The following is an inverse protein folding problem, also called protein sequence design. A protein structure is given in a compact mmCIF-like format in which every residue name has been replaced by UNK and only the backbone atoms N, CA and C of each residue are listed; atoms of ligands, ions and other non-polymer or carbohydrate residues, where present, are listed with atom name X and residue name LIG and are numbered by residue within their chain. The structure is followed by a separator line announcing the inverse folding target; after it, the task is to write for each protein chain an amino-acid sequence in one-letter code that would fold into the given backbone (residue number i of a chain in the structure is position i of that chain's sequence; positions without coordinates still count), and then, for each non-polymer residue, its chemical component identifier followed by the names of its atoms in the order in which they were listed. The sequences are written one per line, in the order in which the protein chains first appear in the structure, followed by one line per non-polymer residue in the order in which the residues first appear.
data_IF_893149539438
#
_entry.id   IF_893149539438
#
_cell.length_a   1.000
_cell.length_b   1.000
_cell.length_c   1.000
_cell.angle_alpha   90.00
_cell.angle_beta   90.00
_cell.angle_gamma   90.00
#
_symmetry.space_group_name_H-M   'P 1'
#
loop_
_entity.id
_entity.type
_entity.pdbx_description
1 polymer ?
#
# COMPACT_ATOMS: atom_id res chain seq x y z
N UNK A 1 19.33 18.80 36.48
CA UNK A 1 18.54 18.14 37.07
C UNK A 1 18.31 16.34 36.88
N UNK A 2 19.13 15.90 37.67
CA UNK A 2 19.50 14.53 36.81
C UNK A 2 18.22 13.40 37.51
N UNK A 3 17.48 12.37 36.53
CA UNK A 3 17.11 11.06 36.57
C UNK A 3 17.19 10.48 38.16
N UNK A 4 18.80 10.68 38.63
CA UNK A 4 19.08 9.96 39.87
C UNK A 4 18.65 10.50 41.16
N UNK A 5 18.77 11.87 41.51
CA UNK A 5 18.47 12.77 42.18
C UNK A 5 16.88 13.46 42.40
N UNK A 6 16.18 13.19 41.36
CA UNK A 6 14.41 13.42 41.47
C UNK A 6 14.24 12.35 40.51
N UNK A 7 14.28 10.95 40.67
CA UNK A 7 13.46 10.03 39.53
C UNK A 7 11.98 10.10 40.06
N UNK A 8 10.85 10.07 39.00
CA UNK A 8 10.14 10.39 39.57
C UNK A 8 8.96 8.78 38.72
N UNK A 9 9.45 7.96 38.52
CA UNK A 9 9.00 6.70 37.97
C UNK A 9 8.00 6.17 38.76
N UNK A 10 8.20 6.49 39.76
CA UNK A 10 7.61 5.70 40.60
C UNK A 10 5.88 6.25 41.69
N UNK A 11 6.43 7.49 40.96
CA UNK A 11 4.94 8.65 41.10
C UNK A 11 3.95 8.08 39.62
N UNK A 12 2.22 8.40 39.93
CA UNK A 12 1.81 8.01 38.74
C UNK A 12 1.37 9.38 39.05
N UNK A 13 1.18 10.11 37.92
CA UNK A 13 0.76 11.88 37.93
C UNK A 13 -0.91 11.76 37.66
N UNK A 14 -1.47 12.62 37.95
CA UNK A 14 -2.74 12.67 37.81
C UNK A 14 -2.94 13.05 36.75
N UNK A 15 -2.33 13.97 35.60
CA UNK A 15 -2.23 13.74 34.46
C UNK A 15 -1.81 12.32 33.36
N UNK A 16 -0.99 11.39 33.87
CA UNK A 16 -1.45 10.49 32.76
C UNK A 16 -2.22 9.36 33.17
N UNK A 17 -2.56 9.65 34.45
CA UNK A 17 -4.18 8.91 34.47
C UNK A 17 -5.21 9.49 33.75
N UNK A 18 -5.50 10.82 33.67
CA UNK A 18 -5.95 11.68 33.04
C UNK A 18 -6.12 12.04 31.23
N UNK A 19 -4.57 11.40 30.76
CA UNK A 19 -4.28 11.00 29.26
C UNK A 19 -4.62 9.24 28.63
N UNK A 20 -4.54 8.20 29.85
CA UNK A 20 -4.88 7.41 29.57
C UNK A 20 -6.38 6.79 29.57
N UNK A 21 -7.05 7.81 30.20
CA UNK A 21 -8.32 7.73 30.74
C UNK A 21 -9.34 8.37 29.52
N UNK A 22 -8.64 9.27 28.58
CA UNK A 22 -9.18 10.32 27.97
C UNK A 22 -9.90 10.87 28.67
N UNK A 23 -9.75 11.53 30.18
CA UNK A 23 -10.95 12.22 31.06
C UNK A 23 -11.33 14.01 30.48
N UNK A 24 -12.53 14.37 30.45
CA UNK A 24 -12.59 15.67 30.32
C UNK A 24 -12.56 15.72 28.36
N UNK A 25 -12.06 15.07 27.04
CA UNK A 25 -12.33 14.83 25.81
C UNK A 25 -13.85 15.16 25.61
N UNK A 26 -14.12 15.70 25.26
CA UNK A 26 -15.71 16.70 24.65
C UNK A 26 -15.54 15.85 23.18
N UNK A 27 -16.44 15.32 22.47
CA UNK A 27 -16.91 15.20 21.01
C UNK A 27 -16.26 16.64 20.59
N UNK A 28 -16.12 16.43 19.37
CA UNK A 28 -16.02 17.30 18.31
C UNK A 28 -17.32 17.87 17.98
N UNK A 29 -16.93 19.46 17.68
CA UNK A 29 -18.01 20.29 17.45
C UNK A 29 -19.10 19.86 15.75
N UNK A 30 -17.69 19.55 14.92
CA UNK A 30 -18.39 19.42 13.77
C UNK A 30 -17.33 18.08 13.02
N UNK A 31 -18.33 17.22 12.45
CA UNK A 31 -18.13 15.86 11.46
C UNK A 31 -16.73 16.16 10.49
N UNK A 32 -16.04 15.07 10.64
CA UNK A 32 -15.00 16.05 9.33
C UNK A 32 -13.88 16.38 9.48
N UNK A 33 -13.32 17.12 11.00
CA UNK A 33 -12.24 17.89 11.30
C UNK A 33 -11.08 16.76 10.99
N UNK A 34 -10.22 17.51 10.71
CA UNK A 34 -8.45 16.93 11.09
C UNK A 34 -8.12 16.37 11.89
N UNK A 35 -7.69 15.58 12.86
CA UNK A 35 -7.06 14.99 13.97
C UNK A 35 -5.78 14.82 13.63
N UNK A 36 -4.97 15.17 12.78
CA UNK A 36 -3.74 14.81 11.89
C UNK A 36 -2.17 15.34 13.85
N UNK A 37 -2.92 16.26 14.52
CA UNK A 37 -2.04 16.28 15.42
C UNK A 37 -3.07 15.64 17.23
N UNK A 38 -3.97 15.19 17.04
CA UNK A 38 -4.32 14.36 17.70
C UNK A 38 -3.40 13.45 18.18
N UNK A 39 -3.50 12.34 19.53
CA UNK A 39 -3.12 11.25 20.09
C UNK A 39 -3.83 10.29 19.56
N UNK A 40 -3.35 9.13 19.44
CA UNK A 40 -4.45 8.03 18.89
C UNK A 40 -5.13 7.22 19.63
N UNK A 41 -6.29 7.19 19.39
CA UNK A 41 -7.24 6.74 20.48
C UNK A 41 -7.07 5.13 20.45
N UNK A 42 -6.68 5.30 22.18
CA UNK A 42 -6.50 3.71 22.80
C UNK A 42 -7.79 2.89 22.54
N UNK A 43 -8.95 3.46 23.11
CA UNK A 43 -10.20 3.07 23.66
C UNK A 43 -10.99 2.82 21.79
N UNK A 44 -10.22 3.22 20.66
CA UNK A 44 -10.10 2.67 19.49
C UNK A 44 -9.59 1.68 18.81
N UNK A 45 -8.42 1.28 19.58
CA UNK A 45 -7.69 0.41 18.94
C UNK A 45 -7.98 -0.71 20.21
N UNK A 46 -8.75 -0.46 21.33
CA UNK A 46 -9.43 -1.65 21.64
C UNK A 46 -10.87 -1.74 21.33
N UNK A 47 -11.46 -1.25 20.55
CA UNK A 47 -12.56 -1.47 19.59
C UNK A 47 -13.81 -0.93 20.80
N UNK A 48 -13.44 -0.37 22.19
CA UNK A 48 -14.48 0.35 22.37
C UNK A 48 -14.62 1.83 22.59
N UNK A 49 -14.24 2.49 21.50
CA UNK A 49 -14.41 3.79 21.26
C UNK A 49 -16.03 4.27 21.43
N UNK A 50 -16.99 4.78 21.89
CA UNK A 50 -18.13 5.17 21.89
C UNK A 50 -18.21 6.49 21.13
N UNK A 51 -17.62 7.10 20.83
CA UNK A 51 -17.63 8.81 19.95
C UNK A 51 -17.34 8.44 18.91
N UNK A 52 -17.16 7.33 17.93
CA UNK A 52 -17.22 7.30 16.45
C UNK A 52 -16.51 7.80 15.99
N UNK A 53 -16.66 8.40 14.56
CA UNK A 53 -16.05 9.27 13.70
C UNK A 53 -15.98 10.57 14.34
N UNK A 54 -16.75 11.21 15.66
CA UNK A 54 -16.49 12.55 15.94
C UNK A 54 -15.47 12.55 17.28
N UNK A 55 -14.97 11.47 17.49
CA UNK A 55 -13.86 11.15 18.43
C UNK A 55 -12.66 12.20 18.57
N UNK A 56 -12.47 13.02 19.59
CA UNK A 56 -11.25 14.11 18.80
C UNK A 56 -10.00 13.45 18.88
N UNK A 57 -10.02 12.44 19.13
CA UNK A 57 -8.59 11.39 19.35
C UNK A 57 -8.36 10.51 17.23
N UNK A 58 -6.98 10.82 17.26
CA UNK A 58 -6.78 9.85 15.98
C UNK A 58 -7.47 8.46 16.07
N UNK A 59 -7.94 8.25 14.86
CA UNK A 59 -8.69 6.84 14.41
C UNK A 59 -7.41 5.90 13.75
N UNK A 60 -7.13 4.91 13.89
CA UNK A 60 -5.89 4.08 13.25
C UNK A 60 -6.86 3.02 12.50
N UNK A 61 -7.80 3.31 11.07
CA UNK A 61 -8.42 2.25 10.43
C UNK A 61 -7.57 1.45 9.33
N UNK A 62 -7.00 0.19 9.18
CA UNK A 62 -6.55 -0.53 8.15
C UNK A 62 -4.78 -0.02 7.88
N UNK A 63 -4.53 -1.37 7.41
CA UNK A 63 -3.14 -1.04 7.03
C UNK A 63 -2.54 -0.36 5.95
N UNK A 64 -1.66 1.06 6.00
CA UNK A 64 -1.55 2.31 4.98
C UNK A 64 -0.19 1.63 5.04
N UNK A 65 0.59 1.66 3.72
CA UNK A 65 1.36 1.51 3.37
C UNK A 65 2.93 2.31 2.83
N UNK A 66 2.28 3.67 2.46
CA UNK A 66 2.46 4.45 1.83
C UNK A 66 1.84 5.92 2.61
N UNK A 67 3.31 6.76 2.68
CA UNK A 67 3.07 7.99 3.55
C UNK A 67 2.71 9.18 2.87
N UNK A 68 1.47 9.50 2.99
CA UNK A 68 0.73 10.83 2.65
C UNK A 68 1.29 11.95 2.43
N UNK A 69 1.49 12.57 1.04
CA UNK A 69 2.43 13.76 0.67
C UNK A 69 1.71 14.63 1.31
N UNK A 70 0.34 14.59 1.23
CA UNK A 70 -0.57 15.86 1.46
C UNK A 70 -0.24 16.37 3.36
N UNK A 71 -0.23 15.30 4.04
CA UNK A 71 -0.29 14.85 5.21
C UNK A 71 1.47 15.73 5.58
N UNK A 72 2.39 15.58 4.98
CA UNK A 72 3.62 16.01 5.44
C UNK A 72 3.90 17.50 5.10
N UNK A 73 2.87 18.33 4.75
CA UNK A 73 2.68 19.41 4.18
C UNK A 73 1.81 20.40 5.15
N UNK A 74 1.11 19.40 5.61
CA UNK A 74 -0.08 20.32 6.88
C UNK A 74 -1.56 20.13 6.08
N UNK A 75 -1.82 19.82 4.83
CA UNK A 75 -2.83 19.77 4.36
C UNK A 75 -3.73 18.65 3.91
N UNK A 76 -3.73 17.66 4.24
CA UNK A 76 -4.44 16.71 4.30
C UNK A 76 -5.85 16.75 4.53
N UNK A 77 -7.00 17.03 3.53
CA UNK A 77 -8.02 17.18 4.16
C UNK A 77 -9.46 16.02 4.56
N UNK A 78 -8.31 14.80 4.21
CA UNK A 78 -9.33 13.61 4.55
C UNK A 78 -8.76 13.12 6.26
N UNK A 79 -8.09 13.59 6.81
CA UNK A 79 -7.40 12.97 8.10
C UNK A 79 -7.23 11.59 8.42
N UNK A 80 -8.33 11.14 9.37
CA UNK A 80 -8.49 9.53 9.64
C UNK A 80 -8.52 8.46 8.51
N UNK A 81 -9.31 9.22 7.45
CA UNK A 81 -9.97 7.95 5.99
C UNK A 81 -8.91 8.70 5.34
N UNK A 82 -8.00 9.04 5.05
CA UNK A 82 -6.70 9.27 4.24
C UNK A 82 -6.20 7.67 4.02
N UNK A 83 -6.53 7.55 2.41
CA UNK A 83 -5.52 6.23 2.14
C UNK A 83 -4.24 5.85 2.43
N UNK A 84 -3.65 6.73 2.71
CA UNK A 84 -2.08 6.90 3.04
C UNK A 84 -1.88 7.41 4.50
N UNK A 85 -0.89 6.62 5.01
CA UNK A 85 -0.12 6.44 5.88
C UNK A 85 -0.10 8.03 6.61
N UNK A 86 -0.16 8.50 7.77
CA UNK A 86 0.05 9.67 8.36
C UNK A 86 0.99 9.64 9.60
N UNK A 87 2.07 8.94 8.99
CA UNK A 87 3.50 9.00 10.14
C UNK A 87 4.42 8.77 9.37
N UNK A 88 5.46 9.56 10.10
CA UNK A 88 6.87 9.85 9.47
C UNK A 88 8.14 8.62 9.71
N UNK A 89 7.64 8.01 8.35
CA UNK A 89 8.41 7.07 8.05
C UNK A 89 9.07 7.10 6.53
N UNK A 90 10.48 7.13 6.84
CA UNK A 90 11.60 7.34 5.57
C UNK A 90 11.19 6.08 5.06
N UNK A 91 11.08 5.21 5.39
CA UNK A 91 11.13 3.65 4.14
C UNK A 91 9.85 3.71 3.38
N UNK A 92 8.63 4.32 3.89
CA UNK A 92 7.10 4.08 3.30
C UNK A 92 7.00 5.29 2.66
N UNK A 93 8.12 6.33 2.04
CA UNK A 93 7.72 7.45 1.70
C UNK A 93 7.64 7.17 -0.40
N UNK A 94 7.20 7.61 -0.62
CA UNK A 94 6.73 7.70 -1.97
C UNK A 94 7.85 7.59 -2.64
N UNK A 95 8.00 7.16 -4.20
CA UNK A 95 9.07 7.46 -5.28
C UNK A 95 9.40 8.62 -5.39
N UNK A 96 10.17 9.49 -5.54
CA UNK A 96 10.71 10.66 -6.43
C UNK A 96 10.49 10.84 -7.57
N UNK A 97 9.17 11.35 -7.81
CA UNK A 97 8.96 11.66 -9.48
C UNK A 97 9.81 12.11 -10.51
N UNK A 98 10.55 12.89 -10.19
CA UNK A 98 11.90 13.76 -10.77
C UNK A 98 12.71 12.74 -11.14
N UNK A 99 13.58 11.99 -9.95
CA UNK A 99 14.25 11.27 -10.30
C UNK A 99 13.82 10.14 -11.37
N UNK A 100 12.99 9.43 -10.79
CA UNK A 100 11.93 8.38 -11.50
C UNK A 100 11.76 8.37 -12.86
N UNK A 101 11.72 9.74 -13.20
CA UNK A 101 11.15 10.02 -14.68
C UNK A 101 12.64 10.71 -15.55
N UNK A 102 13.45 11.63 -14.90
CA UNK A 102 14.55 12.25 -14.91
C UNK A 102 15.57 11.75 -14.98
N UNK A 103 15.97 10.74 -14.38
CA UNK A 103 17.18 10.26 -13.52
C UNK A 103 18.04 11.46 -12.45
N UNK A 104 17.12 12.71 -12.32
CA UNK A 104 17.88 13.36 -11.53
C UNK A 104 16.96 14.35 -10.72
N UNK A 105 17.47 14.33 -9.69
CA UNK A 105 16.54 15.43 -8.74
C UNK A 105 16.82 16.50 -8.40
N UNK A 106 16.45 17.90 -8.61
CA UNK A 106 17.22 19.29 -8.50
C UNK A 106 17.13 19.26 -7.03
N UNK A 107 16.85 18.73 -5.91
CA UNK A 107 16.32 18.92 -4.72
C UNK A 107 17.83 17.88 -3.74
N UNK A 108 18.98 18.68 -3.18
CA UNK A 108 19.88 16.82 -2.61
C UNK A 108 19.33 16.99 -1.01
N UNK A 109 18.24 17.11 -0.80
CA UNK A 109 18.15 16.84 0.27
C UNK A 109 16.12 16.31 0.10
N UNK A 110 15.69 15.75 -1.00
CA UNK A 110 14.70 14.96 -1.44
C UNK A 110 13.92 13.99 0.31
N UNK A 111 13.37 14.10 0.20
CA UNK A 111 12.81 13.60 1.73
C UNK A 111 11.93 12.01 0.71
N UNK A 112 11.64 11.66 -0.51
CA UNK A 112 11.35 11.28 -1.34
C UNK A 112 12.10 9.84 -1.96
N UNK A 113 11.49 9.09 -2.14
CA UNK A 113 12.57 7.74 -2.48
C UNK A 113 13.56 7.35 -3.97
N UNK A 114 14.88 7.87 -4.37
CA UNK A 114 15.63 7.56 -5.38
C UNK A 114 15.63 6.29 -5.25
N UNK A 115 15.20 5.82 -5.87
CA UNK A 115 14.81 4.19 -7.04
C UNK A 115 15.45 4.86 -8.57
N UNK A 116 16.38 3.72 -8.37
CA UNK A 116 17.15 3.62 -9.91
C UNK A 116 16.51 2.99 -10.62
N UNK A 117 15.49 3.46 -11.64
CA UNK A 117 14.37 2.60 -12.68
C UNK A 117 15.53 1.19 -13.05
N UNK A 118 16.81 1.45 -13.19
CA UNK A 118 17.44 -0.20 -13.61
C UNK A 118 17.86 -0.91 -12.89
N UNK A 119 17.36 -0.06 -11.10
CA UNK A 119 17.47 -1.01 -9.69
C UNK A 119 16.05 -2.23 -9.85
N UNK A 120 15.06 -1.61 -10.69
CA UNK A 120 13.88 -2.07 -10.57
C UNK A 120 13.76 -3.00 -11.66
N UNK A 121 14.35 -3.23 -12.85
CA UNK A 121 14.53 -4.76 -13.76
C UNK A 121 14.74 -5.88 -12.99
N UNK A 122 14.01 -6.36 -12.03
CA UNK A 122 14.47 -7.45 -11.87
C UNK A 122 15.42 -8.73 -12.60
N UNK A 123 16.38 -9.17 -11.81
CA UNK A 123 17.41 -10.10 -12.98
C UNK A 123 16.61 -11.22 -13.41
N UNK A 124 17.13 -11.43 -14.69
CA UNK A 124 16.63 -12.83 -15.84
C UNK A 124 16.67 -14.11 -15.05
N UNK A 125 15.82 -14.65 -14.17
CA UNK A 125 15.73 -15.80 -13.68
C UNK A 125 16.65 -17.20 -14.97
N UNK A 126 16.41 -16.90 -16.60
CA UNK A 126 16.79 -17.39 -17.53
C UNK A 126 18.60 -16.90 -17.04
N UNK A 127 18.99 -16.11 -17.19
CA UNK A 127 20.40 -15.60 -17.22
C UNK A 127 21.12 -16.47 -16.18
N UNK A 128 20.26 -15.82 -15.32
CA UNK A 128 21.21 -16.26 -13.67
C UNK A 128 21.51 -17.99 -13.67
N UNK A 129 20.84 -18.86 -14.51
CA UNK A 129 20.63 -20.17 -14.69
C UNK A 129 22.06 -20.77 -16.12
N UNK A 130 22.62 -19.57 -16.31
CA UNK A 130 23.37 -19.75 -17.41
C UNK A 130 23.63 -19.15 -18.93
N UNK A 131 21.86 -19.35 -18.95
CA UNK A 131 21.69 -19.13 -20.78
C UNK A 131 20.12 -18.44 -20.71
N UNK A 132 20.17 -17.26 -21.25
CA UNK A 132 18.62 -16.68 -21.67
C UNK A 132 18.56 -16.59 -22.77
N UNK A 133 17.12 -17.44 -23.79
CA UNK A 133 17.28 -17.61 -24.61
C UNK A 133 17.05 -15.92 -25.56
N UNK A 134 16.80 -14.65 -24.78
CA UNK A 134 16.44 -13.37 -25.23
C UNK A 134 17.74 -12.63 -25.73
N UNK A 135 19.02 -13.31 -25.14
CA UNK A 135 19.91 -12.58 -25.26
C UNK A 135 20.42 -11.13 -25.03
N UNK A 136 20.72 -10.15 -25.79
CA UNK A 136 21.09 -9.00 -25.89
C UNK A 136 19.89 -8.22 -25.49
N UNK A 137 18.52 -8.65 -25.91
CA UNK A 137 17.29 -7.87 -26.14
C UNK A 137 16.38 -8.44 -25.04
N UNK A 138 16.86 -9.26 -23.91
CA UNK A 138 15.96 -9.45 -22.52
C UNK A 138 15.68 -8.65 -21.94
N UNK A 139 14.17 -8.08 -21.91
CA UNK A 139 13.59 -7.68 -21.00
C UNK A 139 14.10 -7.12 -19.39
N UNK A 140 14.59 -8.33 -18.85
CA UNK A 140 14.96 -8.53 -17.21
C UNK A 140 16.31 -8.41 -17.64
N UNK A 141 17.31 -8.07 -16.24
CA UNK A 141 18.62 -7.52 -16.13
C UNK A 141 19.21 -8.94 -16.55
N UNK A 142 20.26 -8.76 -17.03
CA UNK A 142 21.20 -9.50 -17.41
C UNK A 142 22.77 -9.38 -16.61
N UNK A 143 22.27 -9.96 -15.26
CA UNK A 143 24.28 -9.48 -14.30
C UNK A 143 25.19 -10.53 -14.89
N UNK A 144 26.34 -10.07 -15.48
CA UNK A 144 27.27 -10.72 -15.49
C UNK A 144 28.37 -11.42 -14.51
N UNK A 145 27.98 -12.70 -13.95
CA UNK A 145 28.94 -13.20 -12.71
C UNK A 145 29.76 -14.27 -12.85
N UNK A 146 31.04 -14.16 -12.55
CA UNK A 146 31.70 -15.12 -12.97
C UNK A 146 30.91 -16.64 -11.87
N UNK A 147 30.93 -18.00 -12.75
CA UNK A 147 30.70 -19.18 -12.07
C UNK A 147 31.56 -19.72 -11.53
N UNK A 148 31.37 -20.17 -10.04
CA UNK A 148 31.82 -20.60 -9.58
C UNK A 148 32.60 -22.37 -9.77
N UNK A 149 33.76 -22.57 -9.94
CA UNK A 149 34.42 -23.78 -10.86
C UNK A 149 33.84 -24.58 -10.03
N UNK A 150 34.47 -24.54 -8.52
CA UNK A 150 34.50 -26.00 -7.72
C UNK A 150 32.69 -26.20 -7.57
N UNK A 151 31.94 -25.34 -6.89
CA UNK A 151 30.30 -25.41 -6.86
C UNK A 151 29.63 -25.78 -8.34
N UNK A 152 30.49 -25.71 -9.48
CA UNK A 152 30.16 -26.34 -10.55
C UNK A 152 30.38 -27.72 -10.68
N UNK A 153 31.53 -28.55 -10.65
CA UNK A 153 32.12 -29.44 -10.45
C UNK A 153 31.14 -30.23 -9.35
N UNK A 154 30.16 -29.33 -7.88
CA UNK A 154 29.37 -30.78 -7.32
C UNK A 154 29.76 -30.00 -5.85
N UNK A 155 30.84 -29.13 -5.43
CA UNK A 155 31.30 -28.85 -4.09
C UNK A 155 31.93 -27.86 -4.27
N UNK A 156 32.09 -26.48 -3.58
CA UNK A 156 32.55 -25.59 -3.19
C UNK A 156 32.67 -25.76 -1.69
N UNK A 157 34.07 -25.47 -1.02
CA UNK A 157 34.52 -25.16 0.11
C UNK A 157 33.87 -24.29 1.17
N UNK A 158 33.92 -23.00 0.13
CA UNK A 158 33.67 -21.87 0.83
C UNK A 158 31.84 -21.69 1.54
N UNK A 159 31.18 -22.65 0.88
CA UNK A 159 29.77 -22.90 1.20
C UNK A 159 28.90 -21.78 -0.02
N UNK A 160 27.35 -21.06 0.38
CA UNK A 160 26.51 -20.47 0.13
C UNK A 160 27.18 -18.85 0.06
N UNK A 161 28.60 -18.65 0.87
CA UNK A 161 28.87 -17.61 1.07
C UNK A 161 30.29 -17.07 0.28
N UNK A 162 30.33 -18.04 -0.98
CA UNK A 162 31.39 -18.20 -1.92
C UNK A 162 31.36 -16.93 -2.59
N UNK A 163 32.76 -16.66 -2.59
CA UNK A 163 32.66 -14.94 -3.78
C UNK A 163 32.46 -15.26 -5.11
N UNK A 164 32.35 -16.22 -5.67
CA UNK A 164 31.95 -16.98 -7.27
C UNK A 164 30.38 -16.99 -7.15
N UNK A 165 29.66 -16.97 -8.28
CA UNK A 165 28.37 -17.20 -8.17
C UNK A 165 27.69 -18.57 -8.35
N UNK A 166 27.36 -19.08 -7.75
CA UNK A 166 26.72 -20.65 -7.02
C UNK A 166 25.31 -20.62 -8.19
N UNK A 167 25.34 -21.31 -9.55
CA UNK A 167 23.68 -21.46 -10.09
C UNK A 167 23.06 -22.07 -9.15
N UNK A 168 21.66 -21.57 -9.12
CA UNK A 168 20.70 -22.43 -8.68
C UNK A 168 19.79 -22.87 -9.97
N UNK A 169 20.19 -24.41 -10.15
CA UNK A 169 18.99 -25.09 -11.10
C UNK A 169 18.08 -25.97 -10.91
N UNK A 170 17.90 -25.39 -9.35
CA UNK A 170 16.15 -25.92 -9.47
C UNK A 170 14.89 -24.74 -9.51
N UNK A 171 13.94 -24.97 -10.10
CA UNK A 171 12.94 -23.99 -10.56
C UNK A 171 12.43 -23.73 -8.75
N UNK A 172 12.44 -22.66 -8.43
CA UNK A 172 10.98 -22.19 -7.69
C UNK A 172 10.00 -22.92 -8.07
N UNK A 173 9.77 -24.32 -7.44
CA UNK A 173 8.44 -24.63 -7.58
C UNK A 173 7.78 -24.05 -6.42
N UNK A 174 6.66 -23.32 -6.70
CA UNK A 174 5.35 -22.20 -5.65
C UNK A 174 5.28 -22.97 -4.75
N UNK A 175 6.31 -23.18 -3.40
CA UNK A 175 5.86 -24.11 -2.23
C UNK A 175 5.81 -22.57 -1.28
N UNK A 176 4.56 -22.38 -1.09
CA UNK A 176 4.30 -21.69 0.09
C UNK A 176 4.90 -22.64 1.03
N UNK A 177 5.25 -21.48 2.06
CA UNK A 177 5.77 -21.82 3.14
C UNK A 177 4.99 -22.56 4.22
N UNK A 178 5.16 -24.15 3.46
CA UNK A 178 4.31 -24.83 4.98
C UNK A 178 5.33 -25.17 5.99
N UNK A 179 5.11 -24.92 7.33
CA UNK A 179 5.70 -24.84 8.52
C UNK A 179 5.47 -26.84 8.85
N UNK A 180 5.98 -27.23 9.12
CA UNK A 180 6.95 -29.02 8.99
C UNK A 180 5.40 -29.76 9.73
N UNK A 181 5.16 -30.63 9.10
CA UNK A 181 4.51 -31.46 8.62
C UNK A 181 4.02 -32.54 9.98
N UNK A 182 2.90 -32.74 10.37
CA UNK A 182 2.47 -33.26 11.47
C UNK A 182 2.36 -34.90 11.05
N UNK A 183 2.37 -35.76 11.78
CA UNK A 183 2.79 -37.28 11.32
C UNK A 183 1.48 -37.76 10.90
N UNK A 184 0.47 -38.49 10.10
CA UNK A 184 -0.53 -39.15 9.41
C UNK A 184 -0.66 -40.73 10.63
N UNK A 185 -2.20 -40.23 10.82
CA UNK A 185 -2.73 -41.54 11.37
C UNK A 185 -4.05 -41.73 10.57
N UNK A 186 -4.39 -42.43 9.46
CA UNK A 186 -5.41 -42.52 9.34
C UNK A 186 -6.87 -43.67 10.52
N UNK A 187 -7.87 -43.25 10.31
CA UNK A 187 -8.67 -44.38 9.66
C UNK A 187 -9.84 -44.04 8.78
N UNK A 188 -10.76 -44.87 8.47
CA UNK A 188 -11.20 -44.37 6.94
C UNK A 188 -12.62 -44.43 6.64
N UNK A 189 -13.19 -44.41 5.63
CA UNK A 189 -14.50 -45.28 5.09
C UNK A 189 -15.58 -44.28 4.05
N UNK A 190 -15.63 -44.40 3.02
CA UNK A 190 -16.63 -44.87 1.90
C UNK A 190 -17.80 -43.99 2.16
N UNK A 191 -18.33 -43.37 0.89
CA UNK A 191 -19.12 -43.89 -0.32
C UNK A 191 -19.13 -42.98 -1.58
N UNK A 192 -19.22 -43.29 -2.40
CA UNK A 192 -19.84 -42.58 -4.01
C UNK A 192 -21.25 -42.82 -4.16
N UNK A 193 -22.09 -42.69 -4.88
CA UNK A 193 -21.89 -41.22 -5.85
C UNK A 193 -23.35 -40.78 -6.62
N UNK A 194 -23.45 -39.56 -6.56
CA UNK A 194 -24.97 -39.44 -7.94
C UNK A 194 -24.97 -38.01 -8.37
N UNK A 195 -26.00 -38.01 -9.89
CA UNK A 195 -25.95 -36.91 -10.73
C UNK A 195 -26.50 -36.18 -10.56
N UNK A 196 -26.03 -35.12 -11.76
CA UNK A 196 -27.10 -34.22 -12.64
C UNK A 196 -27.20 -32.98 -11.99
N UNK A 197 -26.84 -31.94 -12.41
CA UNK A 197 -28.03 -30.52 -12.15
C UNK A 197 -26.45 -29.38 -13.01
N UNK A 198 -27.45 -28.80 -14.27
CA UNK A 198 -26.33 -28.04 -14.89
C UNK A 198 -27.85 -26.60 -14.96
N UNK A 199 -27.19 -25.06 -13.93
CA UNK A 199 -27.57 -24.12 -14.08
C UNK A 199 -26.84 -23.11 -13.15
N UNK A 200 -25.89 -22.24 -13.55
CA UNK A 200 -26.82 -20.72 -13.58
C UNK A 200 -26.40 -19.76 -12.80
N UNK A 201 -24.94 -19.24 -13.20
CA UNK A 201 -24.93 -18.31 -11.97
C UNK A 201 -26.26 -17.09 -11.87
N UNK A 202 -26.49 -16.80 -10.06
CA UNK A 202 -27.61 -15.86 -9.93
C UNK A 202 -26.71 -14.36 -9.37
N UNK A 203 -26.63 -13.24 -10.72
CA UNK A 203 -26.09 -11.93 -10.19
C UNK A 203 -27.35 -11.48 -9.51
N UNK A 204 -27.18 -10.90 -8.52
CA UNK A 204 -27.88 -10.20 -7.13
C UNK A 204 -27.54 -8.71 -7.70
N UNK A 205 -28.40 -8.37 -8.38
CA UNK A 205 -29.48 -7.22 -8.33
C UNK A 205 -29.35 -5.62 -8.18
N UNK A 206 -27.93 -5.13 -9.05
CA UNK A 206 -27.85 -3.69 -8.86
C UNK A 206 -29.04 -3.01 -9.36
N UNK A 207 -29.66 -2.14 -9.06
CA UNK A 207 -30.77 -0.74 -9.76
C UNK A 207 -30.65 -0.71 -10.95
N UNK A 208 -31.42 -0.84 -11.70
CA UNK A 208 -32.06 -0.11 -13.44
C UNK A 208 -31.39 1.26 -12.75
N UNK A 209 -30.92 1.69 -13.53
CA UNK A 209 -31.65 2.98 -13.96
C UNK A 209 -30.61 3.64 -15.08
N UNK A 210 -31.87 3.19 -16.27
CA UNK A 210 -31.29 3.47 -17.34
C UNK A 210 -30.61 4.68 -18.24
N UNK A 211 -29.97 4.88 -19.24
CA UNK A 211 -29.45 6.39 -19.42
C UNK A 211 -30.55 7.54 -19.62
N UNK A 212 -30.04 8.70 -19.22
CA UNK A 212 -30.68 10.17 -19.19
C UNK A 212 -31.34 9.96 -20.23
N UNK A 213 -32.39 10.47 -20.45
CA UNK A 213 -32.57 11.13 -22.01
C UNK A 213 -31.57 12.80 -22.14
N UNK A 214 -31.11 12.48 -23.57
CA UNK A 214 -29.23 13.54 -23.73
C UNK A 214 -29.81 14.93 -23.60
N UNK A 215 -31.82 15.20 -23.70
CA UNK A 215 -32.34 16.24 -23.82
C UNK A 215 -31.96 17.06 -22.21
N UNK A 216 -32.19 16.18 -21.39
CA UNK A 216 -32.01 16.22 -20.00
C UNK A 216 -30.91 16.71 -19.37
N UNK A 217 -29.81 16.39 -19.93
CA UNK A 217 -28.77 15.85 -19.90
C UNK A 217 -27.50 18.04 -20.01
N UNK A 218 -27.28 18.55 -18.90
CA UNK A 218 -27.03 19.61 -18.80
C UNK A 218 -25.14 19.68 -19.01
N UNK A 219 -24.91 20.16 -19.94
CA UNK A 219 -23.10 20.41 -20.45
C UNK A 219 -22.83 21.45 -19.01
N UNK A 220 -21.97 21.04 -18.45
CA UNK A 220 -21.25 21.58 -16.82
C UNK A 220 -20.29 22.35 -17.56
N UNK A 221 -19.83 22.77 -18.77
CA UNK A 221 -18.92 23.32 -19.67
C UNK A 221 -19.61 24.97 -20.29
N UNK A 222 -20.76 24.75 -20.55
CA UNK A 222 -21.36 25.67 -21.14
C UNK A 222 -23.14 26.01 -20.94
N UNK A 223 -23.47 25.06 -20.22
CA UNK A 223 -24.80 24.99 -19.51
C UNK A 223 -25.89 24.92 -20.58
N UNK A 224 -25.73 24.32 -21.64
CA UNK A 224 -26.83 23.74 -22.76
C UNK A 224 -26.72 22.53 -22.43
N UNK A 225 -28.27 22.53 -22.37
CA UNK A 225 -28.53 20.88 -22.85
C UNK A 225 -28.79 19.93 -23.66
N UNK A 226 -28.54 18.23 -23.98
CA UNK A 226 -28.72 18.13 -24.71
C UNK A 226 -27.08 17.24 -25.42
N UNK A 227 -26.30 17.87 -24.46
CA UNK A 227 -25.03 16.36 -24.53
C UNK A 227 -24.36 16.75 -23.33
N UNK A 228 -23.35 15.57 -23.76
CA UNK A 228 -22.26 15.42 -22.12
C UNK A 228 -21.31 16.58 -22.00
N UNK A 229 -20.04 16.74 -21.31
CA UNK A 229 -19.31 17.54 -21.25
C UNK A 229 -18.30 17.27 -21.97
N UNK A 230 -18.33 15.62 -22.26
CA UNK A 230 -17.10 15.18 -23.15
C UNK A 230 -17.33 15.55 -24.54
N UNK A 231 -18.13 15.47 -24.69
CA UNK A 231 -18.76 16.00 -26.10
C UNK A 231 -19.34 17.65 -26.57
N UNK A 232 -18.93 18.21 -26.25
CA UNK A 232 -18.93 20.16 -25.92
C UNK A 232 -17.94 20.63 -27.25
N UNK A 233 -19.19 21.07 -28.17
CA UNK A 233 -17.88 21.97 -29.39
C UNK A 233 -17.34 23.26 -28.66
N UNK A 234 -17.82 23.67 -27.51
CA UNK A 234 -18.03 25.27 -27.16
C UNK A 234 -16.24 25.36 -26.46
N UNK A 235 -15.60 24.05 -26.31
CA UNK A 235 -14.02 23.89 -25.92
C UNK A 235 -14.07 24.26 -24.36
N UNK A 236 -13.14 24.78 -24.12
CA UNK A 236 -12.44 25.20 -22.75
C UNK A 236 -13.05 26.31 -22.14
N UNK A 237 -13.37 27.46 -23.13
CA UNK A 237 -12.94 28.93 -23.34
C UNK A 237 -14.39 29.63 -22.73
N UNK A 238 -15.81 28.64 -23.12
CA UNK A 238 -16.91 28.97 -22.63
C UNK A 238 -17.49 29.10 -21.49
N UNK A 239 -16.85 29.16 -20.50
CA UNK A 239 -16.93 29.87 -18.99
C UNK A 239 -17.29 31.72 -18.83
N UNK A 240 -16.43 32.15 -19.98
CA UNK A 240 -16.02 33.71 -20.09
C UNK A 240 -17.15 34.26 -20.90
N UNK A 241 -18.10 33.79 -21.24
CA UNK A 241 -19.08 34.75 -22.32
C UNK A 241 -20.63 34.79 -21.43
N UNK A 242 -20.66 34.25 -19.90
CA UNK A 242 -21.86 34.66 -18.66
C UNK A 242 -21.37 35.41 -18.06
N UNK A 243 -21.61 37.11 -18.59
CA UNK A 243 -22.15 37.69 -18.05
C UNK A 243 -23.11 38.69 -18.32
#
# INVERSE_FOLDING_TARGET
MQEIIASVDHIKFDLEIAVEQQLGAQPLPFPGMDKSGAAVCEFFLKAACGKGGMCPFRHISGEKTVVCKHWLRGLCKKGDQCEFLHEYDMTKMPECYFYSKFGECSNKECPFLHIDPESKIKDCPWYDRGFCKHGPLCRHRHTRRVICVNYLVGFCPEGPSCKFMHPRFELPMGTTEQPPLPQQTQPPAKRAPQVIGVMQSQNSSAGNRGPRPLEQVTCYKCGEKGHYANRCTKGHLAFLSGQ
#
